data_IF_858875232313
#
_entry.id   IF_858875232313
#
_cell.length_a   1.000
_cell.length_b   1.000
_cell.length_c   1.000
_cell.angle_alpha   90.00
_cell.angle_beta   90.00
_cell.angle_gamma   90.00
#
_symmetry.space_group_name_H-M   'P 1'
#
loop_
_entity.id
_entity.type
_entity.pdbx_description
1 polymer ?
#
# COMPACT_ATOMS: atom_id res chain seq x y z
N UNK A 1 -17.47 -12.03 66.13
CA UNK A 1 -16.09 -12.03 66.95
C UNK A 1 -15.27 -12.97 66.55
N UNK A 2 -13.75 -12.53 66.13
CA UNK A 2 -12.62 -13.17 65.91
C UNK A 2 -12.04 -13.72 64.78
N UNK A 3 -11.23 -13.09 63.99
CA UNK A 3 -10.03 -12.61 64.26
C UNK A 3 -9.36 -13.91 63.82
N UNK A 4 -8.20 -13.24 62.83
CA UNK A 4 -7.08 -13.23 62.30
C UNK A 4 -6.09 -14.68 62.42
N UNK A 5 -5.35 -15.43 61.13
CA UNK A 5 -3.64 -15.33 61.22
C UNK A 5 -3.64 -15.82 60.15
N UNK A 6 -2.56 -14.95 59.46
CA UNK A 6 -1.29 -15.22 58.62
C UNK A 6 -0.73 -16.27 58.84
N UNK A 7 -0.59 -17.20 57.55
CA UNK A 7 0.98 -17.75 57.52
C UNK A 7 1.64 -17.24 56.04
N UNK A 8 3.41 -17.53 56.27
CA UNK A 8 3.86 -16.57 55.66
C UNK A 8 5.02 -18.00 54.75
N UNK A 9 5.71 -17.17 53.89
CA UNK A 9 6.97 -17.54 53.44
C UNK A 9 6.49 -18.65 52.52
N UNK A 10 7.38 -18.79 51.31
CA UNK A 10 8.39 -18.33 51.03
C UNK A 10 8.86 -18.50 49.28
N UNK A 11 9.31 -18.12 48.87
CA UNK A 11 9.78 -18.66 47.34
C UNK A 11 10.04 -17.88 46.26
N UNK A 12 11.11 -16.86 46.22
CA UNK A 12 11.74 -15.96 45.09
C UNK A 12 12.91 -17.24 44.03
N UNK A 13 12.42 -17.15 43.09
CA UNK A 13 12.59 -17.71 41.48
C UNK A 13 13.17 -16.73 40.64
N UNK A 14 13.82 -15.93 40.81
CA UNK A 14 14.24 -15.20 39.43
C UNK A 14 15.60 -15.89 38.18
N UNK A 15 14.56 -16.46 37.56
CA UNK A 15 15.34 -16.94 36.65
C UNK A 15 16.32 -15.87 35.62
N UNK A 16 17.47 -15.65 36.38
CA UNK A 16 18.41 -15.04 35.03
C UNK A 16 19.07 -16.05 34.03
N UNK A 17 18.26 -15.53 32.24
CA UNK A 17 18.45 -15.99 31.32
C UNK A 17 20.04 -15.60 30.93
N UNK A 18 21.06 -16.61 30.49
CA UNK A 18 22.05 -16.03 30.14
C UNK A 18 22.03 -15.66 28.97
N UNK A 19 23.01 -14.28 28.91
CA UNK A 19 23.21 -13.71 27.36
C UNK A 19 23.85 -14.62 26.40
N UNK A 20 23.69 -14.51 25.02
CA UNK A 20 24.29 -15.41 24.62
C UNK A 20 25.37 -14.61 23.86
N UNK A 21 26.42 -14.50 24.04
CA UNK A 21 27.64 -14.06 23.31
C UNK A 21 27.56 -14.26 21.61
N UNK A 22 28.46 -13.09 21.19
CA UNK A 22 28.40 -13.24 19.59
C UNK A 22 29.56 -14.63 19.21
N UNK A 23 28.88 -14.76 17.60
CA UNK A 23 29.60 -14.86 16.44
C UNK A 23 29.38 -15.08 15.41
N UNK A 24 29.68 -13.83 14.56
CA UNK A 24 29.03 -13.89 12.61
C UNK A 24 30.45 -14.65 11.92
N UNK A 25 30.40 -15.96 11.16
CA UNK A 25 31.24 -16.39 10.39
C UNK A 25 30.48 -15.36 9.11
N UNK A 26 31.53 -14.64 8.67
CA UNK A 26 31.81 -13.67 7.74
C UNK A 26 31.91 -14.99 6.41
N UNK A 27 31.03 -15.51 5.41
CA UNK A 27 31.26 -16.39 5.09
C UNK A 27 31.82 -15.30 3.26
N UNK A 28 32.90 -15.56 2.91
CA UNK A 28 33.20 -15.22 1.88
C UNK A 28 32.33 -14.82 0.19
N UNK A 29 32.82 -13.47 0.00
CA UNK A 29 32.50 -13.42 -0.97
C UNK A 29 33.06 -13.89 -2.44
N UNK A 30 32.79 -14.70 -3.48
CA UNK A 30 33.25 -15.20 -4.30
C UNK A 30 33.64 -13.91 -5.53
N UNK A 31 35.14 -13.85 -6.31
CA UNK A 31 34.47 -13.21 -7.04
C UNK A 31 34.20 -13.95 -8.33
N UNK A 32 32.96 -13.48 -9.02
CA UNK A 32 32.76 -14.04 -10.43
C UNK A 32 33.43 -13.30 -11.71
N UNK A 33 34.35 -13.77 -12.24
CA UNK A 33 34.83 -13.34 -13.37
C UNK A 33 34.40 -12.48 -14.12
N UNK A 34 34.77 -11.81 -14.71
CA UNK A 34 34.43 -10.58 -15.94
C UNK A 34 34.78 -11.15 -16.83
N UNK A 35 33.97 -11.78 -17.70
CA UNK A 35 34.37 -11.71 -19.03
C UNK A 35 34.12 -11.05 -20.17
N UNK A 36 34.81 -10.13 -20.46
CA UNK A 36 34.97 -9.25 -21.98
C UNK A 36 35.41 -10.15 -23.06
N UNK A 37 34.23 -10.18 -23.79
CA UNK A 37 34.28 -11.05 -24.93
C UNK A 37 34.85 -9.88 -26.14
N UNK A 38 35.96 -9.52 -26.40
CA UNK A 38 36.55 -9.36 -27.24
C UNK A 38 35.60 -8.84 -28.55
N UNK A 39 36.10 -7.33 -29.05
CA UNK A 39 35.42 -6.58 -30.31
C UNK A 39 35.45 -6.62 -31.37
N UNK A 40 34.76 -7.01 -32.42
CA UNK A 40 34.87 -7.09 -34.19
C UNK A 40 34.21 -6.00 -34.85
N UNK A 41 35.03 -4.89 -35.04
CA UNK A 41 34.46 -3.90 -36.12
C UNK A 41 34.37 -4.58 -37.61
N UNK A 42 33.53 -4.94 -37.89
CA UNK A 42 33.54 -4.57 -39.74
C UNK A 42 33.32 -3.68 -40.39
N UNK A 43 34.31 -3.35 -41.43
CA UNK A 43 34.53 -2.12 -42.12
C UNK A 43 33.44 -2.32 -42.98
N UNK A 44 32.45 -1.35 -43.07
CA UNK A 44 31.72 -1.44 -44.25
C UNK A 44 31.72 -0.13 -44.85
N UNK A 45 31.78 0.12 -46.21
CA UNK A 45 32.34 1.05 -47.22
C UNK A 45 31.82 2.48 -47.12
N UNK A 46 32.24 3.37 -47.12
CA UNK A 46 31.93 4.77 -47.66
C UNK A 46 31.56 4.55 -48.82
N UNK A 47 29.84 4.98 -49.19
CA UNK A 47 29.66 5.75 -49.90
C UNK A 47 29.25 7.21 -49.98
N UNK A 48 29.43 7.90 -50.42
CA UNK A 48 29.81 9.27 -50.64
C UNK A 48 29.14 10.37 -51.35
N UNK A 49 27.26 10.11 -51.02
CA UNK A 49 26.60 10.58 -51.65
C UNK A 49 26.65 12.34 -51.65
N UNK A 50 27.13 13.36 -52.73
CA UNK A 50 27.23 14.63 -52.08
C UNK A 50 25.96 15.28 -52.57
N UNK A 51 25.67 15.68 -51.59
CA UNK A 51 24.18 16.22 -51.46
C UNK A 51 24.50 18.09 -51.62
N UNK A 52 23.68 18.76 -52.64
CA UNK A 52 24.04 20.47 -52.52
C UNK A 52 24.23 21.14 -50.70
N UNK A 53 24.98 21.46 -50.39
CA UNK A 53 24.64 22.57 -49.37
C UNK A 53 23.33 23.50 -49.99
N UNK A 54 22.26 23.50 -49.57
CA UNK A 54 21.38 24.75 -49.55
C UNK A 54 21.71 24.70 -47.65
N UNK A 55 21.91 25.93 -47.75
CA UNK A 55 22.16 26.39 -46.36
C UNK A 55 20.40 27.50 -45.78
N UNK A 56 19.37 26.34 -45.44
CA UNK A 56 17.80 27.10 -44.69
C UNK A 56 18.70 27.22 -43.92
N UNK A 57 18.98 28.49 -43.26
CA UNK A 57 18.67 28.92 -42.22
C UNK A 57 17.32 29.04 -41.72
N UNK A 58 16.90 27.92 -40.96
CA UNK A 58 15.89 27.56 -40.77
C UNK A 58 15.73 28.38 -39.05
N UNK A 59 15.10 29.29 -38.98
CA UNK A 59 15.14 29.88 -37.35
C UNK A 59 14.78 28.81 -36.55
N UNK A 60 15.56 28.48 -35.40
CA UNK A 60 15.39 27.41 -34.63
C UNK A 60 14.43 28.08 -33.52
N UNK A 61 13.24 28.06 -33.93
CA UNK A 61 12.20 28.12 -32.61
C UNK A 61 13.12 27.38 -31.01
N UNK A 62 13.24 27.57 -30.36
CA UNK A 62 13.67 27.06 -29.39
C UNK A 62 12.31 26.76 -28.75
N UNK A 63 11.78 25.45 -28.67
CA UNK A 63 10.23 24.82 -28.19
C UNK A 63 10.80 24.76 -26.75
N UNK A 64 10.43 26.06 -26.56
CA UNK A 64 10.43 26.23 -24.90
C UNK A 64 9.43 24.94 -24.13
N UNK A 65 10.50 23.70 -23.88
CA UNK A 65 9.31 22.30 -23.67
C UNK A 65 9.04 23.33 -21.97
N UNK A 66 7.50 23.88 -21.88
CA UNK A 66 7.02 23.88 -20.34
C UNK A 66 7.03 22.53 -20.18
N UNK A 67 7.66 21.83 -18.74
CA UNK A 67 8.06 20.84 -18.59
C UNK A 67 6.78 21.46 -17.42
N UNK A 68 5.62 21.04 -17.65
CA UNK A 68 4.02 20.47 -16.70
C UNK A 68 4.69 19.62 -15.67
N UNK A 69 5.80 20.71 -14.40
CA UNK A 69 5.55 20.17 -12.84
C UNK A 69 4.54 20.23 -12.28
N UNK A 70 3.63 18.90 -12.27
CA UNK A 70 2.89 19.19 -11.13
C UNK A 70 1.94 20.03 -10.92
N UNK A 71 0.48 19.69 -12.13
CA UNK A 71 -0.96 19.94 -11.95
C UNK A 71 -1.47 18.45 -11.46
N UNK A 72 -1.02 17.79 -10.54
CA UNK A 72 -1.34 16.31 -10.45
C UNK A 72 -1.58 15.92 -8.95
N UNK A 73 -1.48 16.31 -7.80
CA UNK A 73 -1.89 15.44 -6.80
C UNK A 73 -2.31 16.45 -5.34
N UNK A 74 -2.42 17.59 -5.56
CA UNK A 74 -3.09 18.32 -4.33
C UNK A 74 -3.69 19.69 -4.71
N UNK A 75 -4.29 19.55 -5.81
CA UNK A 75 -5.19 20.52 -6.63
C UNK A 75 -6.88 19.97 -6.54
N UNK A 76 -7.42 20.39 -5.28
CA UNK A 76 -9.12 20.47 -5.28
C UNK A 76 -9.68 19.36 -6.13
N UNK A 77 -9.44 18.05 -6.04
CA UNK A 77 -10.37 17.03 -6.54
C UNK A 77 -11.51 17.24 -5.97
N UNK A 78 -12.95 16.58 -6.60
CA UNK A 78 -13.97 16.85 -6.38
C UNK A 78 -14.40 15.38 -5.88
N UNK A 79 -15.10 14.96 -4.81
CA UNK A 79 -15.48 14.02 -3.70
C UNK A 79 -15.70 12.84 -4.60
N UNK A 80 -16.53 13.12 -6.03
CA UNK A 80 -16.63 12.01 -7.02
C UNK A 80 -15.66 11.79 -7.87
N UNK A 81 -14.37 12.53 -7.88
CA UNK A 81 -13.16 12.27 -9.36
C UNK A 81 -12.46 11.37 -8.41
N UNK A 82 -12.37 11.60 -6.63
CA UNK A 82 -11.47 10.90 -5.70
C UNK A 82 -12.03 9.92 -5.39
N UNK A 83 -13.52 8.97 -5.41
CA UNK A 83 -14.39 8.12 -5.28
C UNK A 83 -14.11 7.04 -6.74
N UNK A 84 -13.81 7.79 -7.17
CA UNK A 84 -13.88 7.18 -9.16
C UNK A 84 -12.41 6.82 -9.17
N UNK A 85 -11.57 7.51 -8.92
CA UNK A 85 -10.09 7.33 -8.97
C UNK A 85 -9.51 6.06 -8.14
N UNK A 86 -9.90 6.19 -6.95
CA UNK A 86 -9.87 5.22 -5.78
C UNK A 86 -10.80 3.71 -5.67
N UNK A 87 -11.82 3.62 -6.39
CA UNK A 87 -12.65 2.98 -6.94
C UNK A 87 -11.89 1.97 -8.33
N UNK A 88 -11.89 2.90 -9.61
CA UNK A 88 -10.85 1.90 -10.03
C UNK A 88 -9.42 1.65 -9.78
N UNK A 89 -8.45 2.22 -9.19
CA UNK A 89 -7.41 1.79 -8.06
C UNK A 89 -7.83 0.09 -7.42
N UNK A 90 -8.95 0.34 -6.36
CA UNK A 90 -8.70 -0.77 -5.76
C UNK A 90 -9.56 -2.02 -6.40
N UNK A 91 -10.11 -1.88 -7.82
CA UNK A 91 -10.62 -2.88 -8.67
C UNK A 91 -9.20 -3.55 -9.16
N UNK A 92 -8.39 -2.85 -9.73
CA UNK A 92 -6.99 -2.98 -10.31
C UNK A 92 -5.75 -3.48 -10.02
N UNK A 93 -6.52 -3.73 -8.24
CA UNK A 93 -5.26 -4.47 -7.50
C UNK A 93 -5.00 -5.63 -7.36
N UNK A 94 -4.06 -6.20 -7.54
CA UNK A 94 -3.73 -7.92 -6.98
C UNK A 94 -2.71 -8.18 -6.21
N UNK A 95 -2.03 -6.98 -5.64
CA UNK A 95 -0.92 -7.55 -4.55
C UNK A 95 -1.99 -6.84 -3.37
N UNK A 96 -0.99 -7.77 -2.44
CA UNK A 96 -1.14 -7.33 -0.99
C UNK A 96 -1.01 -6.04 -0.74
N UNK A 97 0.56 -5.82 -0.95
CA UNK A 97 1.33 -4.07 -0.80
C UNK A 97 0.62 -3.16 -1.06
N UNK A 98 0.20 -3.27 -2.21
CA UNK A 98 -0.32 -2.20 -2.91
C UNK A 98 -1.97 -1.89 -2.79
N UNK A 99 -2.55 -2.75 -2.30
CA UNK A 99 -3.91 -3.22 -1.27
C UNK A 99 -3.74 -1.99 -0.11
N UNK A 100 -2.51 -2.37 0.99
CA UNK A 100 -2.49 -2.21 1.85
C UNK A 100 -1.53 -0.37 1.92
N UNK A 101 -0.94 -0.33 0.52
CA UNK A 101 -0.53 1.21 0.57
C UNK A 101 -1.70 1.95 -0.03
N UNK A 102 -2.53 1.62 -1.00
CA UNK A 102 -3.92 2.56 -1.45
C UNK A 102 -4.68 2.32 -0.29
N UNK A 103 -5.07 1.70 0.79
CA UNK A 103 -5.58 2.02 1.94
C UNK A 103 -5.42 3.13 2.96
N UNK A 104 -4.39 2.84 2.86
CA UNK A 104 -3.31 4.33 4.00
C UNK A 104 -3.31 5.16 3.34
N UNK A 105 -3.16 5.39 1.94
CA UNK A 105 -3.46 6.80 1.41
C UNK A 105 -4.78 7.32 1.31
N UNK A 106 -5.79 6.45 0.56
CA UNK A 106 -7.00 6.63 0.69
C UNK A 106 -7.90 7.43 1.88
N UNK A 107 -7.25 6.42 3.17
CA UNK A 107 -8.03 6.67 4.26
C UNK A 107 -7.18 8.12 5.08
N UNK A 108 -5.97 8.09 4.48
CA UNK A 108 -5.14 9.42 5.11
C UNK A 108 -5.90 11.23 4.55
N UNK A 109 -6.99 11.76 4.03
CA UNK A 109 -7.42 12.48 3.21
C UNK A 109 -8.40 12.83 4.71
N UNK A 110 -9.25 14.05 4.81
CA UNK A 110 -10.29 14.34 5.52
C UNK A 110 -11.72 14.37 4.80
N UNK A 111 -11.57 13.31 4.69
CA UNK A 111 -13.07 12.54 4.21
C UNK A 111 -13.15 11.20 3.95
N UNK A 112 -14.45 10.94 4.04
CA UNK A 112 -15.39 8.97 4.68
C UNK A 112 -15.21 8.73 3.19
N UNK A 113 -14.51 7.31 2.55
CA UNK A 113 -14.40 7.04 1.35
C UNK A 113 -16.52 6.65 0.85
N UNK A 114 -16.42 6.86 -0.17
CA UNK A 114 -17.47 6.30 -0.79
C UNK A 114 -18.06 4.66 -0.75
N UNK A 115 -19.13 4.70 0.01
CA UNK A 115 -19.79 3.02 -0.52
C UNK A 115 -18.95 2.16 -1.47
N UNK A 116 -18.83 2.64 -2.88
CA UNK A 116 -18.57 1.52 -4.02
C UNK A 116 -17.28 1.56 -3.53
N UNK A 117 -16.28 2.57 -3.02
CA UNK A 117 -14.86 2.47 -2.92
C UNK A 117 -14.77 1.53 -2.29
N UNK A 118 -15.31 1.39 -1.02
CA UNK A 118 -15.17 0.36 -0.01
C UNK A 118 -15.38 -0.98 -0.72
N UNK A 119 -16.53 -1.11 -1.29
CA UNK A 119 -16.86 -2.33 -1.92
C UNK A 119 -15.72 -2.92 -2.92
N UNK A 120 -15.10 -2.13 -3.84
CA UNK A 120 -13.90 -2.24 -4.13
C UNK A 120 -12.41 -2.44 -3.69
N UNK A 121 -12.38 -1.91 -2.25
CA UNK A 121 -11.58 -2.82 -1.55
C UNK A 121 -11.55 -3.49 -0.82
N UNK A 122 -13.19 -4.14 -0.42
CA UNK A 122 -13.45 -5.41 0.05
C UNK A 122 -13.06 -6.49 -0.95
N UNK A 123 -13.81 -6.05 -2.17
CA UNK A 123 -13.28 -7.41 -3.40
C UNK A 123 -12.11 -7.61 -3.46
N UNK A 124 -10.64 -6.34 -3.45
CA UNK A 124 -9.49 -6.28 -3.82
C UNK A 124 -9.01 -7.02 -2.54
N UNK A 125 -9.22 -7.32 -1.02
CA UNK A 125 -8.94 -8.42 -0.25
C UNK A 125 -8.70 -9.48 -0.33
N UNK A 126 -10.50 -9.98 -1.02
CA UNK A 126 -10.58 -11.17 -1.45
C UNK A 126 -9.79 -12.05 -2.07
N UNK A 127 -9.31 -10.81 -4.16
CA UNK A 127 -8.53 -11.07 -4.58
C UNK A 127 -6.91 -11.61 -4.39
N UNK A 128 -6.46 -10.80 -3.17
CA UNK A 128 -5.66 -11.33 -2.62
C UNK A 128 -5.33 -11.81 -1.54
N UNK A 129 -6.60 -12.86 -1.45
CA UNK A 129 -7.06 -13.70 -0.09
C UNK A 129 -6.41 -12.77 1.51
N UNK A 130 -6.29 -12.29 1.61
CA UNK A 130 -6.45 -11.69 3.15
C UNK A 130 -7.58 -10.92 3.55
N UNK A 131 -7.64 -11.80 4.51
CA UNK A 131 -9.19 -11.61 5.61
C UNK A 131 -8.95 -10.39 6.42
N UNK A 132 -7.57 -10.54 7.47
CA UNK A 132 -7.33 -9.36 8.28
C UNK A 132 -7.65 -7.99 7.29
N UNK A 133 -6.80 -7.48 6.70
CA UNK A 133 -7.02 -6.09 6.01
C UNK A 133 -8.67 -6.24 5.49
N UNK A 134 -9.21 -7.04 4.90
CA UNK A 134 -10.93 -6.63 4.84
C UNK A 134 -11.47 -6.13 6.35
N UNK A 135 -11.18 -7.09 7.50
CA UNK A 135 -11.75 -6.74 9.03
C UNK A 135 -11.66 -5.16 9.03
N UNK A 136 -10.00 -4.45 9.08
CA UNK A 136 -9.36 -3.70 9.27
C UNK A 136 -9.90 -2.65 8.18
N UNK A 137 -10.35 -2.61 7.19
CA UNK A 137 -11.41 -1.83 6.29
C UNK A 137 -12.32 -1.06 7.19
N UNK A 138 -12.93 -2.25 7.68
CA UNK A 138 -14.45 -1.77 8.64
C UNK A 138 -14.19 -1.06 10.12
N UNK A 139 -12.72 -1.32 10.81
CA UNK A 139 -12.29 -0.89 11.58
C UNK A 139 -11.93 1.01 11.54
N UNK A 140 -11.11 1.02 10.19
CA UNK A 140 -10.64 2.22 9.71
C UNK A 140 -11.73 3.35 9.42
N UNK A 141 -12.73 2.32 8.93
CA UNK A 141 -14.09 3.25 8.27
C UNK A 141 -14.91 3.83 9.97
N UNK A 142 -14.88 2.99 11.09
CA UNK A 142 -15.69 3.04 12.27
C UNK A 142 -14.61 4.31 12.75
N UNK A 143 -13.44 4.42 12.59
CA UNK A 143 -12.94 5.52 13.17
C UNK A 143 -12.83 6.64 12.74
N UNK A 144 -12.91 6.71 10.89
CA UNK A 144 -13.31 7.73 10.24
C UNK A 144 -14.53 8.32 10.16
N UNK A 145 -15.43 7.42 10.68
CA UNK A 145 -16.63 8.34 10.56
C UNK A 145 -16.80 8.80 12.11
N UNK A 146 -17.81 10.29 11.83
CA UNK A 146 -18.50 10.82 12.98
C UNK A 146 -19.28 10.49 14.30
N UNK A 147 -19.77 9.53 13.72
CA UNK A 147 -21.30 8.94 14.27
C UNK A 147 -21.30 7.60 14.13
N UNK A 148 -21.39 6.83 15.31
CA UNK A 148 -22.36 5.63 15.29
C UNK A 148 -23.16 5.34 14.09
N UNK A 149 -24.10 6.08 13.77
CA UNK A 149 -25.25 5.80 13.27
C UNK A 149 -24.44 5.94 11.46
N UNK A 150 -23.68 6.47 11.30
CA UNK A 150 -22.90 6.43 9.93
C UNK A 150 -22.81 5.19 9.28
N UNK A 151 -21.51 4.69 10.63
CA UNK A 151 -20.95 3.22 10.82
C UNK A 151 -22.15 2.33 10.26
N UNK A 152 -23.17 2.19 11.16
CA UNK A 152 -24.27 1.59 11.07
C UNK A 152 -24.94 1.30 9.51
N UNK A 153 -24.65 2.51 8.98
CA UNK A 153 -25.62 2.98 7.57
C UNK A 153 -24.58 2.26 6.36
N UNK A 154 -23.10 2.12 6.62
CA UNK A 154 -22.55 1.55 5.62
C UNK A 154 -22.55 -0.09 5.93
N UNK A 155 -22.38 -0.08 7.52
CA UNK A 155 -22.58 -1.82 7.69
C UNK A 155 -24.21 -2.03 7.17
N UNK A 156 -25.10 -1.49 7.39
CA UNK A 156 -26.48 -2.11 6.47
C UNK A 156 -26.02 -2.07 5.05
N UNK A 157 -25.78 -1.28 3.84
CA UNK A 157 -25.61 -1.02 2.39
C UNK A 157 -24.76 -2.36 2.47
N UNK A 158 -23.39 -2.71 2.98
CA UNK A 158 -22.52 -3.24 2.76
C UNK A 158 -22.37 -4.69 3.06
N UNK A 159 -23.60 -4.92 3.96
CA UNK A 159 -24.38 -6.67 4.48
C UNK A 159 -23.85 -7.33 3.57
N UNK A 160 -24.79 -7.53 2.40
CA UNK A 160 -24.94 -8.18 1.53
C UNK A 160 -23.82 -8.67 1.01
N UNK A 161 -22.58 -8.06 0.66
CA UNK A 161 -21.24 -8.19 0.16
C UNK A 161 -20.22 -8.73 1.27
N UNK A 162 -20.75 -8.36 2.91
CA UNK A 162 -19.91 -9.27 3.75
C UNK A 162 -20.68 -10.27 4.05
N UNK A 163 -21.76 -10.72 3.41
CA UNK A 163 -22.18 -12.01 3.89
C UNK A 163 -22.06 -12.77 2.50
N UNK A 164 -21.39 -12.33 0.92
CA UNK A 164 -21.01 -12.95 0.05
C UNK A 164 -19.60 -13.57 0.60
N UNK A 165 -18.52 -12.24 1.31
CA UNK A 165 -17.29 -12.77 0.92
C UNK A 165 -16.81 -13.37 2.15
N UNK A 166 -18.24 -13.41 2.92
CA UNK A 166 -17.83 -13.98 4.20
C UNK A 166 -16.62 -13.08 5.43
N UNK A 167 -16.92 -11.92 5.54
CA UNK A 167 -15.88 -10.92 6.34
C UNK A 167 -16.56 -10.59 7.68
N UNK A 168 -16.30 -10.91 8.74
CA UNK A 168 -17.48 -10.38 9.75
C UNK A 168 -16.69 -9.31 10.38
N UNK A 169 -17.34 -8.44 11.23
CA UNK A 169 -17.35 -7.48 11.42
C UNK A 169 -16.36 -7.35 13.39
N UNK A 170 -15.32 -6.28 13.34
CA UNK A 170 -14.42 -7.00 14.50
C UNK A 170 -15.33 -7.11 15.84
N UNK A 171 -16.81 -5.77 15.81
CA UNK A 171 -17.63 -6.05 16.99
C UNK A 171 -17.94 -7.74 16.96
N UNK A 172 -18.33 -8.26 15.73
CA UNK A 172 -18.69 -9.96 15.89
C UNK A 172 -17.94 -11.31 16.32
N UNK A 173 -16.89 -10.64 16.36
CA UNK A 173 -15.37 -11.22 16.34
C UNK A 173 -15.63 -11.27 17.59
N UNK A 174 -15.34 -10.28 18.72
CA UNK A 174 -15.15 -10.22 19.90
C UNK A 174 -16.14 -9.80 20.75
N UNK A 175 -17.43 -9.75 20.43
CA UNK A 175 -18.57 -9.20 21.07
C UNK A 175 -18.30 -7.98 21.95
N UNK A 176 -18.16 -7.11 20.64
CA UNK A 176 -17.96 -4.81 21.07
C UNK A 176 -19.28 -4.97 21.04
N UNK A 177 -20.00 -3.86 21.64
CA UNK A 177 -20.94 -3.08 21.45
C UNK A 177 -20.49 -2.26 20.90
N UNK A 178 -21.31 -1.81 19.46
CA UNK A 178 -20.75 -0.24 18.72
C UNK A 178 -21.23 0.97 18.88
#
# INVERSE_FOLDING_TARGET
>A
MRSIAEVSRSGSGTTTRPKATSNTPKHALLPVAIRQSLRTPLPRASLLKTIPSAQIIGRSSLAAAHRAYSAGHAADESFSAFNERYTQFFEGVQDLFELQRGLNNCFAYDLVPAVPTVEAALRAARRVNDLPTAIRIFEGLKEKVENKGQYQAYLNELKPLRDELGVPTKEEMYGQAL
#
